data_IF_236532137227
#
_entry.id   IF_236532137227
#
_cell.length_a   1.000
_cell.length_b   1.000
_cell.length_c   1.000
_cell.angle_alpha   90.00
_cell.angle_beta   90.00
_cell.angle_gamma   90.00
#
_symmetry.space_group_name_H-M   'P 1'
#
loop_
_entity.id
_entity.type
_entity.pdbx_description
1 polymer ?
#
# COMPACT_ATOMS: atom_id res chain seq x y z
N UNK A 1 -25.49 -25.47 6.31
CA UNK A 1 -25.57 -24.87 5.80
C UNK A 1 -23.82 -24.28 4.99
N UNK A 2 -23.69 -24.82 3.54
CA UNK A 2 -22.24 -25.11 2.81
C UNK A 2 -22.14 -23.57 2.64
N UNK A 3 -20.42 -23.22 2.96
CA UNK A 3 -19.77 -21.51 2.69
C UNK A 3 -18.99 -22.61 1.44
N UNK A 4 -19.24 -22.38 0.10
CA UNK A 4 -18.66 -22.74 -1.23
C UNK A 4 -17.43 -21.72 -1.72
N UNK A 5 -16.04 -21.80 -1.96
CA UNK A 5 -14.80 -21.12 -2.09
C UNK A 5 -14.97 -19.83 -2.56
N UNK A 6 -14.61 -18.74 -2.29
CA UNK A 6 -14.80 -17.90 -2.84
C UNK A 6 -13.29 -17.44 -3.65
N UNK A 7 -13.80 -17.50 -4.99
CA UNK A 7 -12.63 -16.89 -5.99
C UNK A 7 -12.45 -15.57 -5.52
N UNK A 8 -11.27 -15.54 -5.26
CA UNK A 8 -10.57 -13.82 -5.29
C UNK A 8 -10.18 -13.37 -6.15
N UNK A 9 -10.62 -12.15 -7.31
CA UNK A 9 -9.77 -11.48 -8.21
C UNK A 9 -10.82 -10.58 -8.89
N UNK A 10 -12.05 -10.13 -8.96
CA UNK A 10 -13.23 -9.62 -9.18
C UNK A 10 -13.98 -8.34 -7.58
N UNK A 11 -13.05 -8.17 -6.46
CA UNK A 11 -14.12 -8.48 -5.14
C UNK A 11 -13.81 -6.55 -4.89
N UNK A 12 -12.82 -5.87 -5.74
CA UNK A 12 -13.28 -4.26 -6.05
C UNK A 12 -14.23 -4.01 -6.38
N UNK A 13 -14.89 -3.83 -7.96
CA UNK A 13 -15.39 -3.37 -8.45
C UNK A 13 -16.82 -3.63 -8.12
N UNK A 14 -17.24 -5.32 -7.85
CA UNK A 14 -18.49 -5.58 -7.27
C UNK A 14 -18.98 -4.71 -6.17
N UNK A 15 -18.36 -4.79 -4.96
CA UNK A 15 -18.17 -4.07 -3.76
C UNK A 15 -18.75 -2.47 -4.15
N UNK A 16 -18.31 -1.53 -5.55
CA UNK A 16 -18.64 -0.76 -5.60
C UNK A 16 -20.12 -0.52 -6.03
N UNK A 17 -20.15 -1.31 -7.48
CA UNK A 17 -21.61 -1.69 -7.68
C UNK A 17 -22.76 -1.77 -6.54
N UNK A 18 -22.49 -2.57 -5.66
CA UNK A 18 -23.16 -3.04 -4.31
C UNK A 18 -23.40 -1.58 -3.51
N UNK A 19 -22.59 -0.64 -3.13
CA UNK A 19 -22.87 0.91 -2.55
C UNK A 19 -23.67 1.28 -3.26
N UNK A 20 -23.71 1.60 -4.76
CA UNK A 20 -23.92 2.42 -5.66
C UNK A 20 -25.83 1.76 -5.63
N UNK A 21 -25.33 0.68 -5.89
CA UNK A 21 -27.74 0.30 -5.63
C UNK A 21 -27.83 0.27 -4.49
N UNK A 22 -27.60 0.13 -3.15
CA UNK A 22 -28.22 0.49 -1.97
C UNK A 22 -28.33 1.89 -1.70
N UNK A 23 -27.03 2.74 -2.00
CA UNK A 23 -27.52 4.11 -1.48
C UNK A 23 -28.54 4.95 -2.54
N UNK A 24 -28.51 4.06 -3.95
CA UNK A 24 -29.97 4.36 -5.11
C UNK A 24 -31.44 3.77 -4.77
N UNK A 25 -31.18 2.68 -3.94
CA UNK A 25 -32.44 2.15 -3.22
C UNK A 25 -32.95 3.26 -1.89
N UNK A 26 -31.68 3.81 -0.79
CA UNK A 26 -31.96 4.88 -0.10
C UNK A 26 -32.87 6.20 -0.50
N UNK A 27 -32.35 6.40 -1.45
CA UNK A 27 -32.49 7.65 -1.92
C UNK A 27 -33.91 7.55 -2.72
N UNK A 28 -34.03 6.69 -3.63
CA UNK A 28 -35.54 6.23 -4.00
C UNK A 28 -36.70 5.81 -2.77
N UNK A 29 -36.49 6.11 -1.54
CA UNK A 29 -36.89 6.10 -0.61
C UNK A 29 -36.83 5.11 0.47
N UNK A 30 -36.09 4.01 0.19
CA UNK A 30 -36.22 2.84 0.94
C UNK A 30 -35.53 3.14 2.51
N UNK A 31 -36.00 2.60 3.37
CA UNK A 31 -35.16 2.83 4.97
C UNK A 31 -33.79 2.26 4.44
N UNK A 32 -32.61 2.34 5.08
CA UNK A 32 -31.04 1.88 5.12
C UNK A 32 -31.45 0.66 5.69
N UNK A 33 -32.20 0.05 6.83
CA UNK A 33 -33.04 -1.14 6.74
C UNK A 33 -32.85 -2.41 5.44
N UNK A 34 -34.51 -1.49 4.67
CA UNK A 34 -35.00 -2.31 4.09
C UNK A 34 -33.93 -2.22 2.79
N UNK A 35 -32.98 -1.07 2.47
CA UNK A 35 -31.98 -1.51 1.56
C UNK A 35 -30.53 -2.76 2.01
N UNK A 36 -30.16 -2.64 3.27
CA UNK A 36 -29.56 -3.42 3.94
C UNK A 36 -30.45 -5.13 3.54
N UNK A 37 -31.47 -5.10 3.80
CA UNK A 37 -32.35 -6.86 3.70
C UNK A 37 -32.01 -7.12 2.24
N UNK A 38 -33.17 -6.33 1.52
CA UNK A 38 -32.82 -6.39 0.17
C UNK A 38 -31.43 -6.67 -0.67
N UNK A 39 -29.88 -6.25 -0.05
CA UNK A 39 -28.86 -6.50 -0.97
C UNK A 39 -27.96 -7.10 -0.28
N UNK A 40 -28.46 -8.35 0.53
CA UNK A 40 -27.80 -8.94 2.18
C UNK A 40 -26.55 -8.04 2.48
N UNK A 41 -26.68 -6.98 3.20
CA UNK A 41 -25.35 -6.25 3.20
C UNK A 41 -25.89 -6.00 5.09
N UNK A 42 -25.12 -5.75 5.98
CA UNK A 42 -25.32 -5.57 7.10
C UNK A 42 -25.80 -3.78 7.49
N UNK A 43 -26.90 -4.06 8.04
CA UNK A 43 -27.74 -2.50 8.52
C UNK A 43 -26.48 -1.13 9.22
N UNK A 44 -25.42 -1.83 9.51
CA UNK A 44 -24.43 -0.80 10.19
C UNK A 44 -23.78 -0.51 9.04
N UNK A 45 -23.60 -1.13 7.91
CA UNK A 45 -22.64 -1.11 6.83
C UNK A 45 -23.60 0.39 5.81
N UNK A 46 -24.82 0.20 5.31
CA UNK A 46 -25.56 0.38 4.84
C UNK A 46 -25.94 2.08 5.45
N UNK A 47 -25.90 2.29 6.75
CA UNK A 47 -26.47 3.09 7.29
C UNK A 47 -24.94 3.73 7.15
N UNK A 48 -23.08 3.83 7.08
CA UNK A 48 -22.54 4.10 7.27
C UNK A 48 -22.25 4.83 5.34
N UNK A 49 -22.89 3.89 4.45
CA UNK A 49 -22.48 4.25 3.65
C UNK A 49 -23.63 5.55 2.86
N UNK A 50 -24.78 5.35 3.42
CA UNK A 50 -25.80 6.26 2.78
C UNK A 50 -25.34 7.93 4.23
N UNK A 51 -24.77 7.61 5.49
CA UNK A 51 -24.50 8.90 5.80
C UNK A 51 -23.30 9.68 5.23
N UNK A 52 -22.24 8.94 4.51
CA UNK A 52 -21.24 9.66 3.85
C UNK A 52 -21.35 9.75 2.48
N UNK A 53 -22.75 9.40 1.84
CA UNK A 53 -22.97 10.00 0.61
C UNK A 53 -23.62 11.54 0.94
N UNK A 54 -24.32 11.46 1.99
CA UNK A 54 -24.99 12.90 2.56
C UNK A 54 -23.84 13.70 2.46
N UNK A 55 -22.56 13.29 3.19
CA UNK A 55 -21.57 13.83 3.74
C UNK A 55 -20.94 14.65 2.28
N UNK A 56 -20.50 13.27 1.90
CA UNK A 56 -19.12 13.86 0.63
C UNK A 56 -19.68 13.67 -0.83
N UNK A 57 -20.44 12.79 -1.53
CA UNK A 57 -21.72 12.85 -2.27
C UNK A 57 -20.71 11.58 -3.10
N UNK A 58 -19.98 11.07 -2.37
CA UNK A 58 -19.64 10.20 -3.21
C UNK A 58 -19.63 8.99 -2.74
N UNK A 59 -20.05 7.78 -3.53
CA UNK A 59 -20.51 6.60 -3.26
C UNK A 59 -18.93 5.34 -3.12
N UNK A 60 -17.45 5.87 -3.96
CA UNK A 60 -16.51 5.46 -3.59
C UNK A 60 -16.33 5.17 -2.47
N UNK A 61 -15.78 3.96 -2.21
CA UNK A 61 -14.70 3.56 -1.08
C UNK A 61 -13.57 4.49 -0.70
N UNK A 62 -13.03 4.93 0.56
CA UNK A 62 -11.94 5.44 0.31
C UNK A 62 -10.76 4.93 -0.08
N UNK A 63 -9.95 5.34 -0.60
CA UNK A 63 -8.58 4.34 -0.91
C UNK A 63 -7.85 3.60 -0.22
N UNK A 64 -8.75 2.57 -0.04
CA UNK A 64 -7.67 1.22 1.28
C UNK A 64 -6.47 1.07 0.98
N UNK A 65 -6.05 1.31 1.90
CA UNK A 65 -4.43 1.28 2.26
C UNK A 65 -4.09 2.26 1.26
N UNK A 66 -2.43 2.48 1.61
CA UNK A 66 -1.54 3.45 1.11
C UNK A 66 -0.20 3.66 1.83
N UNK A 67 0.37 4.69 1.47
CA UNK A 67 2.02 4.37 2.38
C UNK A 67 1.76 5.22 3.52
N UNK A 68 2.08 4.69 4.67
CA UNK A 68 1.51 5.00 5.59
C UNK A 68 3.22 5.50 6.48
N UNK A 69 4.57 5.26 6.16
CA UNK A 69 5.59 4.90 6.81
C UNK A 69 6.53 5.70 5.81
N UNK A 70 6.64 5.72 4.91
CA UNK A 70 7.73 6.79 3.73
C UNK A 70 7.90 7.81 4.28
N UNK A 71 6.90 8.26 4.85
CA UNK A 71 7.29 10.38 5.58
C UNK A 71 8.69 10.13 6.33
N UNK A 72 8.71 9.24 7.44
CA UNK A 72 10.10 8.82 7.85
C UNK A 72 11.39 8.86 7.21
N UNK A 73 11.48 7.47 5.83
CA UNK A 73 12.39 7.74 5.16
C UNK A 73 12.89 8.94 4.34
N UNK A 74 11.55 9.43 3.73
CA UNK A 74 11.33 10.22 2.81
C UNK A 74 12.29 11.82 3.42
N UNK A 75 12.03 12.06 4.92
CA UNK A 75 12.36 13.12 5.98
C UNK A 75 13.88 13.36 5.86
N UNK A 76 14.39 11.93 5.32
CA UNK A 76 15.96 11.79 5.05
C UNK A 76 16.52 11.62 3.79
N UNK A 77 15.37 12.02 2.91
CA UNK A 77 15.84 11.86 1.23
C UNK A 77 17.09 12.48 1.04
N UNK A 78 17.09 13.84 0.88
CA UNK A 78 18.23 14.44 0.50
C UNK A 78 19.60 14.11 1.12
N UNK A 79 19.95 13.54 2.74
CA UNK A 79 20.78 12.68 3.12
C UNK A 79 20.95 11.46 2.26
N UNK A 80 20.15 10.61 2.01
CA UNK A 80 20.34 9.30 1.46
C UNK A 80 20.59 9.63 -0.36
N UNK A 81 20.50 10.95 -0.70
CA UNK A 81 20.30 11.13 -2.24
C UNK A 81 21.93 11.47 -2.39
N UNK A 82 22.76 12.38 -1.23
CA UNK A 82 23.97 12.54 -1.39
C UNK A 82 25.08 11.82 -0.61
N UNK A 83 24.86 10.88 0.16
CA UNK A 83 25.22 9.67 0.24
C UNK A 83 25.55 8.17 -1.28
N UNK A 84 24.53 8.70 -1.68
CA UNK A 84 24.57 7.77 -2.96
C UNK A 84 25.74 9.14 -3.98
N UNK A 85 25.33 10.21 -4.14
CA UNK A 85 26.21 11.12 -4.87
C UNK A 85 28.02 10.23 -4.92
N UNK A 86 27.65 10.84 -3.27
CA UNK A 86 29.39 10.69 -3.17
C UNK A 86 29.88 9.18 -2.93
N UNK A 87 29.12 8.19 -2.75
CA UNK A 87 29.32 6.93 -2.82
C UNK A 87 28.07 5.90 -4.14
N UNK A 88 28.62 6.04 -5.34
CA UNK A 88 27.52 5.37 -6.54
C UNK A 88 27.90 4.10 -6.44
N UNK A 89 28.52 3.36 -5.65
CA UNK A 89 28.71 2.22 -5.78
C UNK A 89 28.35 1.07 -4.06
N UNK A 90 27.84 2.52 -3.73
CA UNK A 90 28.04 2.14 -2.27
C UNK A 90 26.70 0.46 -1.56
N UNK A 91 27.03 -0.10 -1.03
CA UNK A 91 26.18 -1.52 -0.56
C UNK A 91 25.07 -0.73 0.71
N UNK A 92 23.76 -1.35 0.23
CA UNK A 92 22.64 -0.37 1.06
C UNK A 92 22.92 -0.17 2.94
N UNK A 93 24.21 -1.45 3.32
CA UNK A 93 24.72 -1.27 4.65
C UNK A 93 25.32 -0.27 4.81
N UNK A 94 26.21 0.21 3.89
CA UNK A 94 26.87 1.07 4.29
C UNK A 94 26.44 2.85 4.06
N UNK A 95 25.31 2.49 2.71
CA UNK A 95 24.50 3.70 3.29
C UNK A 95 23.42 4.18 4.23
N UNK A 96 23.30 3.09 4.53
CA UNK A 96 22.72 2.77 6.37
C UNK A 96 24.00 3.17 7.40
N UNK A 97 24.78 2.97 7.14
CA UNK A 97 25.72 3.40 8.10
C UNK A 97 26.28 4.72 8.33
N UNK A 98 26.44 4.96 7.00
CA UNK A 98 26.60 6.74 6.87
C UNK A 98 25.38 7.73 7.39
N UNK A 99 24.33 6.91 7.38
CA UNK A 99 22.75 7.43 7.73
C UNK A 99 22.76 7.52 9.09
N UNK A 100 22.97 6.50 9.61
CA UNK A 100 23.42 6.50 10.80
C UNK A 100 24.71 7.45 11.87
N UNK A 101 25.66 7.46 11.26
CA UNK A 101 26.68 8.24 11.78
C UNK A 101 25.97 9.72 11.93
N UNK A 102 24.89 10.38 10.98
CA UNK A 102 24.73 11.82 10.22
C UNK A 102 23.22 11.57 11.15
N UNK A 103 22.75 10.77 12.24
CA UNK A 103 21.95 11.03 13.28
C UNK A 103 20.50 10.47 12.31
N UNK A 104 19.99 9.76 11.23
CA UNK A 104 19.02 9.19 10.56
C UNK A 104 18.75 7.78 10.79
N UNK A 105 17.71 7.13 11.73
CA UNK A 105 17.69 6.18 11.95
C UNK A 105 16.58 5.46 11.04
N UNK A 106 17.01 4.81 9.51
CA UNK A 106 16.28 4.48 8.74
C UNK A 106 16.86 3.22 8.33
N UNK A 107 15.61 2.58 8.52
CA UNK A 107 15.68 0.67 8.39
C UNK A 107 15.98 0.47 6.91
N UNK A 108 16.53 -0.59 6.89
CA UNK A 108 16.88 -1.31 5.39
C UNK A 108 15.99 -1.57 4.58
N UNK A 109 14.64 -2.15 4.86
CA UNK A 109 13.21 -2.12 4.62
C UNK A 109 12.90 -0.73 3.75
N UNK A 110 13.07 0.20 4.64
CA UNK A 110 12.71 1.88 4.32
C UNK A 110 13.69 1.81 3.28
N UNK A 111 15.05 2.22 3.00
CA UNK A 111 15.60 2.52 2.17
C UNK A 111 15.92 1.35 0.76
N UNK A 112 15.17 -0.04 0.96
CA UNK A 112 14.81 -0.86 -0.02
C UNK A 112 13.77 0.48 -0.85
N UNK A 113 12.91 -0.08 -0.21
CA UNK A 113 11.38 0.76 -1.05
C UNK A 113 11.64 2.38 -1.36
N UNK A 114 12.19 2.94 -0.67
CA UNK A 114 12.80 4.03 -0.91
C UNK A 114 13.45 4.16 -2.47
N UNK A 115 14.56 3.53 -2.48
CA UNK A 115 15.42 3.40 -4.24
C UNK A 115 14.31 2.69 -4.87
N UNK A 116 13.27 1.74 -4.68
CA UNK A 116 12.39 1.16 -5.88
C UNK A 116 11.29 2.81 -5.97
N UNK A 117 10.57 3.39 -4.89
CA UNK A 117 10.10 4.58 -5.17
C UNK A 117 10.67 5.29 -6.22
N UNK A 118 12.25 5.96 -6.45
CA UNK A 118 12.88 6.71 -6.78
C UNK A 118 13.19 6.63 -7.90
N UNK A 119 13.17 4.73 -8.24
CA UNK A 119 13.82 4.56 -9.61
C UNK A 119 15.27 4.43 -9.67
N UNK A 120 15.89 4.41 -8.30
CA UNK A 120 17.23 3.37 -8.24
C UNK A 120 17.62 2.52 -8.28
N UNK A 121 18.09 2.04 -9.40
CA UNK A 121 18.10 0.59 -9.56
C UNK A 121 19.84 0.69 -9.72
N UNK A 122 20.76 -0.56 -8.55
CA UNK A 122 21.88 -1.09 -9.22
C UNK A 122 21.68 -1.86 -10.15
N UNK A 123 22.75 -1.36 -11.20
CA UNK A 123 22.97 -2.28 -12.00
C UNK A 123 23.86 -3.87 -11.84
N UNK A 124 23.36 -4.56 -11.43
CA UNK A 124 23.54 -5.79 -11.49
C UNK A 124 24.98 -6.04 -12.06
N UNK A 125 25.97 -5.97 -11.67
CA UNK A 125 27.47 -6.27 -11.98
C UNK A 125 27.46 -7.82 -12.10
N UNK A 126 28.42 -8.16 -12.93
CA UNK A 126 28.25 -9.81 -13.55
C UNK A 126 28.98 -10.19 -12.19
N UNK A 127 28.43 -11.32 -12.27
CA UNK A 127 27.98 -12.18 -10.92
C UNK A 127 29.42 -13.58 -11.13
N UNK A 128 31.20 -12.83 -11.35
CA UNK A 128 32.00 -13.77 -11.26
C UNK A 128 32.12 -14.59 -10.15
N UNK A 129 31.99 -16.51 -10.66
CA UNK A 129 31.99 -17.14 -10.05
C UNK A 129 33.06 -17.58 -8.87
N UNK A 130 32.59 -17.61 -7.33
CA UNK A 130 33.70 -17.96 -6.34
C UNK A 130 34.81 -19.37 -7.19
N UNK A 131 36.00 -18.73 -7.35
CA UNK A 131 36.58 -20.69 -7.54
C UNK A 131 36.81 -21.17 -6.57
N UNK A 132 36.34 -22.60 -6.64
CA UNK A 132 36.35 -23.50 -5.50
C UNK A 132 37.70 -23.70 -4.85
N UNK A 133 37.89 -23.17 -4.35
CA UNK A 133 39.05 -23.81 -2.94
C UNK A 133 38.87 -25.03 -3.06
N UNK A 134 39.99 -25.63 -3.50
CA UNK A 134 40.38 -27.38 -3.50
C UNK A 134 40.60 -28.00 -1.92
N UNK A 135 39.92 -28.84 -1.59
CA UNK A 135 39.94 -29.41 -0.30
C UNK A 135 41.61 -30.12 -0.39
N UNK A 136 42.41 -30.01 0.37
CA UNK A 136 43.50 -30.91 0.80
C UNK A 136 43.19 -31.33 2.31
#
# INVERSE_FOLDING_TARGET
MAFGPRRNTMAAALSQDLRERVIAAIEAGASCRQAAERFGVGKASAIRWHARFRADGKIAAKPMGGDRHSHRTEAHAALILQALEDRSQAYLREVRATLQEHGAAVSLSGLSRFFKRHGISRKKGRSTRPSRTART
#
